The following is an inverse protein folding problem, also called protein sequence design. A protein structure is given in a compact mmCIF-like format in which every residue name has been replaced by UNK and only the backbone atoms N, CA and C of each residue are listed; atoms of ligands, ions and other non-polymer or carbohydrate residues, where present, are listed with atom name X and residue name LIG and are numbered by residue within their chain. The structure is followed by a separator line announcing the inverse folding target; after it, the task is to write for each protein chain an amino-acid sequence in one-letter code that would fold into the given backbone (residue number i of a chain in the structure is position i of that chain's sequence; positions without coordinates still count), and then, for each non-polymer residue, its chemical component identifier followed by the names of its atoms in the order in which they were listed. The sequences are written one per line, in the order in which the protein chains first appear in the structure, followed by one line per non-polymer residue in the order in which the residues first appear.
data_IF_955798519509
#
_entry.id   IF_955798519509
#
_cell.length_a   1.000
_cell.length_b   1.000
_cell.length_c   1.000
_cell.angle_alpha   90.00
_cell.angle_beta   90.00
_cell.angle_gamma   90.00
#
_symmetry.space_group_name_H-M   'P 1'
#
loop_
_entity.id
_entity.type
_entity.pdbx_description
1 polymer ?
#
# COMPACT_ATOMS: atom_id res chain seq x y z
N UNK A 1 -15.82 -25.57 -5.26
CA UNK A 1 -16.33 -24.80 -4.02
C UNK A 1 -15.24 -23.32 -4.60
N UNK A 2 -15.58 -22.24 -3.70
CA UNK A 2 -15.50 -20.95 -3.92
C UNK A 2 -14.14 -21.20 -3.62
N UNK A 3 -13.93 -20.17 -4.63
CA UNK A 3 -11.82 -19.34 -3.78
C UNK A 3 -12.23 -18.89 -2.64
N UNK A 4 -11.71 -19.51 -1.47
CA UNK A 4 -11.79 -19.04 -0.49
C UNK A 4 -10.39 -18.02 -0.21
N UNK A 5 -10.56 -16.62 -0.01
CA UNK A 5 -9.86 -15.23 -0.47
C UNK A 5 -9.17 -15.37 1.11
N UNK A 6 -7.80 -15.27 1.21
CA UNK A 6 -6.74 -14.54 2.53
C UNK A 6 -7.69 -13.56 3.03
N UNK A 7 -7.60 -13.85 4.48
CA UNK A 7 -7.99 -12.56 5.29
C UNK A 7 -6.51 -11.74 5.41
N UNK A 8 -6.92 -10.07 5.34
CA UNK A 8 -6.15 -8.91 5.56
C UNK A 8 -6.20 -8.51 6.99
N UNK A 9 -4.52 -8.90 7.58
CA UNK A 9 -4.24 -8.49 8.79
C UNK A 9 -4.86 -6.93 9.05
N UNK A 10 -5.60 -6.16 9.64
CA UNK A 10 -5.57 -5.06 9.84
C UNK A 10 -4.27 -4.57 11.17
N UNK A 11 -3.11 -3.82 10.25
CA UNK A 11 -2.20 -3.39 10.91
C UNK A 11 -2.04 -1.68 10.71
N UNK A 12 -1.43 -1.03 12.03
CA UNK A 12 -1.06 0.28 11.55
C UNK A 12 0.40 0.72 11.20
N UNK A 13 0.78 1.51 10.67
CA UNK A 13 2.18 1.79 9.83
C UNK A 13 3.22 1.24 10.71
N UNK A 14 2.90 1.93 12.09
CA UNK A 14 4.09 1.65 13.29
C UNK A 14 3.73 0.01 14.05
N UNK A 15 3.11 -0.46 13.58
CA UNK A 15 3.04 -1.79 13.66
C UNK A 15 3.68 -2.87 12.88
N UNK A 16 4.08 -2.48 11.97
CA UNK A 16 4.94 -3.21 10.83
C UNK A 16 6.19 -3.77 11.14
N UNK A 17 6.24 -5.13 11.54
CA UNK A 17 7.79 -5.56 11.55
C UNK A 17 7.77 -6.73 10.78
N UNK A 18 9.01 -7.03 10.98
CA UNK A 18 9.81 -8.29 10.09
C UNK A 18 8.37 -9.58 10.36
N UNK A 19 8.18 -10.12 11.15
CA UNK A 19 6.93 -11.14 11.65
C UNK A 19 5.92 -10.98 10.68
N UNK A 20 5.02 -9.81 9.91
CA UNK A 20 4.81 -9.76 9.12
C UNK A 20 4.53 -9.87 7.68
N UNK A 21 6.58 -9.76 7.50
CA UNK A 21 6.61 -10.35 5.78
C UNK A 21 6.09 -11.67 5.47
N UNK A 22 5.36 -11.43 3.95
CA UNK A 22 4.37 -12.37 3.60
C UNK A 22 2.97 -12.47 4.01
N UNK A 23 2.77 -11.97 4.97
CA UNK A 23 1.09 -11.78 5.71
C UNK A 23 0.32 -10.61 4.42
N UNK A 24 -1.14 -10.70 4.22
CA UNK A 24 -1.38 -10.08 3.93
C UNK A 24 -2.45 -9.52 4.86
N UNK A 25 -2.07 -8.19 4.28
CA UNK A 25 -2.13 -6.79 5.57
C UNK A 25 -3.07 -5.91 4.74
N UNK A 26 -4.10 -5.31 6.02
CA UNK A 26 -4.86 -3.92 5.49
C UNK A 26 -4.58 -3.03 6.25
N UNK A 27 -3.87 -1.64 5.57
CA UNK A 27 -3.42 -0.53 6.15
C UNK A 27 -3.94 0.10 5.81
N UNK A 28 -3.99 1.74 6.13
CA UNK A 28 -4.35 3.06 5.82
C UNK A 28 -3.57 4.00 6.80
N UNK A 29 -3.05 4.74 5.96
CA UNK A 29 -2.51 5.88 5.76
C UNK A 29 -2.65 7.09 4.76
N UNK A 30 -2.13 8.11 4.89
CA UNK A 30 -2.36 9.59 3.75
C UNK A 30 -1.28 9.08 2.81
N UNK A 31 -1.84 9.78 1.36
CA UNK A 31 -0.98 9.24 0.09
C UNK A 31 -0.02 10.52 0.49
N UNK A 32 1.23 10.53 0.73
CA UNK A 32 2.41 11.65 0.40
C UNK A 32 2.98 12.30 -0.79
N UNK A 33 3.12 11.31 -1.79
CA UNK A 33 3.67 11.25 -3.14
C UNK A 33 3.14 9.99 -3.58
N UNK A 34 3.47 10.06 -5.25
CA UNK A 34 2.84 9.05 -6.12
C UNK A 34 4.43 8.87 -7.02
N UNK A 35 5.20 7.64 -7.09
CA UNK A 35 6.19 8.22 -8.08
C UNK A 35 5.93 7.28 -9.52
N UNK A 36 5.21 8.04 -10.67
CA UNK A 36 5.02 7.21 -11.62
C UNK A 36 5.71 6.16 -12.74
N UNK A 37 7.42 6.49 -12.24
CA UNK A 37 8.80 6.01 -13.24
C UNK A 37 8.64 4.07 -12.07
N UNK A 38 7.88 4.18 -11.20
CA UNK A 38 8.18 2.92 -10.65
C UNK A 38 6.66 2.31 -10.38
N UNK A 39 5.50 2.97 -10.42
CA UNK A 39 4.09 2.93 -9.89
C UNK A 39 4.16 2.57 -8.32
N UNK A 40 5.07 3.22 -7.43
CA UNK A 40 4.71 3.63 -5.94
C UNK A 40 4.24 4.70 -5.71
N UNK A 41 3.09 4.80 -4.53
CA UNK A 41 2.96 5.56 -3.62
C UNK A 41 3.87 5.29 -2.37
N UNK A 42 3.61 6.74 -1.64
CA UNK A 42 4.59 6.39 -0.31
C UNK A 42 3.13 6.94 0.75
N UNK A 43 3.06 5.84 1.72
CA UNK A 43 1.74 6.22 2.36
C UNK A 43 2.47 6.77 3.91
N UNK A 44 1.71 7.79 4.66
CA UNK A 44 2.16 8.06 6.03
C UNK A 44 1.40 7.96 7.19
N UNK A 45 1.69 7.66 7.96
CA UNK A 45 1.01 8.01 9.36
C UNK A 45 1.71 8.32 10.34
N UNK A 46 1.13 9.50 10.63
CA UNK A 46 2.40 10.45 11.80
C UNK A 46 3.70 10.43 11.29
N UNK A 47 4.67 9.51 11.58
CA UNK A 47 5.94 9.66 11.92
C UNK A 47 6.62 8.16 11.19
N UNK A 48 5.89 7.49 10.96
CA UNK A 48 5.96 6.09 10.13
C UNK A 48 5.28 6.05 8.42
N UNK A 49 6.38 5.52 7.84
CA UNK A 49 5.87 5.95 5.73
C UNK A 49 5.88 4.82 5.34
N UNK A 50 5.20 3.97 4.69
CA UNK A 50 5.19 3.01 3.71
C UNK A 50 4.87 2.93 2.06
N UNK A 51 6.29 2.50 1.43
CA UNK A 51 5.97 2.36 0.28
C UNK A 51 5.48 1.15 -0.39
N UNK A 52 4.24 1.83 -1.43
CA UNK A 52 3.19 0.47 -1.52
C UNK A 52 2.95 0.42 -3.28
N UNK A 53 4.15 -0.28 -3.41
CA UNK A 53 3.66 -0.79 -5.07
C UNK A 53 1.74 -0.85 -5.79
N UNK A 54 1.28 0.24 -6.58
CA UNK A 54 0.29 0.39 -7.08
C UNK A 54 0.31 -0.55 -8.33
N UNK A 55 1.17 -0.62 -9.27
CA UNK A 55 1.76 -1.09 -10.46
C UNK A 55 0.24 -1.76 -11.40
N UNK A 56 -0.32 -2.66 -10.37
CA UNK A 56 -1.34 -3.62 -10.95
C UNK A 56 -2.65 -2.94 -10.25
N UNK A 57 -2.81 -1.87 -10.17
CA UNK A 57 -3.86 -0.90 -9.68
C UNK A 57 -4.88 0.06 -10.00
N UNK A 58 -3.83 0.59 -10.36
CA UNK A 58 -3.83 1.89 -11.17
C UNK A 58 -3.52 1.86 -12.33
N UNK A 59 -4.39 2.42 -13.24
CA UNK A 59 -4.24 2.96 -14.66
C UNK A 59 -3.42 4.03 -15.11
N UNK A 60 -2.07 4.27 -15.36
CA UNK A 60 -0.91 5.26 -15.06
C UNK A 60 -1.89 6.22 -16.46
N UNK A 61 -2.13 5.75 -17.35
CA UNK A 61 -2.92 7.04 -18.11
C UNK A 61 -4.39 7.35 -17.49
N UNK A 62 -4.92 6.87 -16.66
CA UNK A 62 -6.05 7.68 -15.86
C UNK A 62 -5.44 8.34 -14.79
N UNK A 63 -6.45 9.86 -14.87
CA UNK A 63 -5.79 10.75 -14.15
C UNK A 63 -6.72 10.11 -12.28
N UNK A 64 -5.99 10.18 -11.48
CA UNK A 64 -6.55 9.38 -10.16
C UNK A 64 -6.28 10.45 -9.42
N UNK A 65 -7.52 11.25 -8.93
CA UNK A 65 -7.44 12.81 -8.51
C UNK A 65 -6.96 12.69 -6.86
N UNK A 66 -6.66 11.57 -6.08
CA UNK A 66 -6.47 10.84 -4.90
C UNK A 66 -4.48 10.83 -4.98
N UNK A 67 -4.29 10.35 -6.13
CA UNK A 67 -2.88 10.72 -6.24
C UNK A 67 -1.84 11.77 -5.91
N UNK A 68 -2.53 12.77 -6.53
CA UNK A 68 -1.98 13.93 -6.66
C UNK A 68 -2.01 15.36 -6.17
N UNK A 69 -3.60 14.88 -5.35
CA UNK A 69 -3.58 16.18 -4.10
C UNK A 69 -2.71 15.82 -2.96
N UNK A 70 -2.00 14.80 -2.65
CA UNK A 70 -1.16 14.50 -1.87
C UNK A 70 -1.76 14.32 -0.39
N UNK A 71 -2.71 14.45 0.21
CA UNK A 71 -2.95 14.31 1.61
C UNK A 71 -4.59 13.21 1.87
N UNK A 72 -4.96 12.64 0.67
CA UNK A 72 -6.12 11.77 0.95
C UNK A 72 -5.60 10.55 1.72
N UNK A 73 -6.75 10.04 2.38
CA UNK A 73 -6.57 9.10 3.53
C UNK A 73 -6.77 7.73 2.68
N UNK A 74 -6.41 7.16 2.11
CA UNK A 74 -6.38 5.76 1.57
C UNK A 74 -6.38 4.30 2.45
N UNK A 75 -7.21 3.14 2.35
CA UNK A 75 -7.05 1.85 2.84
C UNK A 75 -6.23 0.89 1.65
N UNK A 76 -4.95 0.55 1.81
CA UNK A 76 -4.79 -0.80 1.20
C UNK A 76 -4.28 -1.89 1.95
N UNK A 77 -4.63 -3.14 0.50
CA UNK A 77 -4.73 -4.28 0.94
C UNK A 77 -3.47 -5.16 0.36
N UNK A 78 -2.75 -5.52 0.73
CA UNK A 78 -1.74 -6.41 -0.04
C UNK A 78 -0.57 -7.14 0.59
N UNK A 79 -0.02 -8.10 0.41
CA UNK A 79 0.98 -8.58 1.27
C UNK A 79 2.36 -8.02 1.15
N UNK A 80 3.21 -7.89 2.79
CA UNK A 80 4.18 -7.04 3.11
C UNK A 80 5.40 -8.02 2.60
N UNK A 81 5.92 -7.28 1.92
CA UNK A 81 7.57 -7.65 1.29
C UNK A 81 9.03 -7.03 2.13
N UNK A 82 9.80 -7.51 1.98
CA UNK A 82 11.39 -6.89 2.40
C UNK A 82 11.53 -6.72 0.62
N UNK A 83 12.22 -5.15 0.85
CA UNK A 83 13.20 -5.06 -0.49
C UNK A 83 14.39 -4.40 0.50
N UNK A 84 15.43 -4.43 -0.25
CA UNK A 84 16.71 -4.06 0.38
C UNK A 84 16.94 -2.93 0.29
N UNK A 85 16.44 -1.98 -0.24
CA UNK A 85 16.10 -0.36 0.22
C UNK A 85 15.19 0.29 1.13
N UNK A 86 14.05 -0.18 1.15
CA UNK A 86 12.86 0.03 2.20
C UNK A 86 11.79 -1.11 2.20
N UNK A 87 10.65 -1.10 3.25
CA UNK A 87 9.70 -2.36 2.96
C UNK A 87 8.80 -1.94 2.04
N UNK A 88 8.01 -2.66 1.35
CA UNK A 88 7.45 -2.70 0.18
C UNK A 88 5.98 -3.41 0.33
N UNK A 89 4.65 -3.32 -0.30
CA UNK A 89 3.36 -4.11 -0.38
C UNK A 89 3.90 -4.38 -2.13
N UNK A 90 3.47 -5.77 -1.86
CA UNK A 90 3.15 -5.82 -3.55
C UNK A 90 1.71 -6.79 -3.43
N UNK A 91 1.04 -6.98 -4.89
CA UNK A 91 -0.23 -7.25 -4.71
C UNK A 91 -1.45 -6.48 -4.01
N UNK A 92 -1.23 -5.27 -4.21
CA UNK A 92 -2.54 -4.33 -3.69
C UNK A 92 -4.03 -4.20 -4.39
N UNK A 93 -5.55 -4.23 -3.45
CA UNK A 93 -5.98 -3.61 -3.89
C UNK A 93 -6.01 -2.63 -3.40
N UNK A 94 -6.94 -1.50 -3.56
CA UNK A 94 -7.11 -0.08 -3.43
C UNK A 94 -8.75 -0.19 -3.17
N UNK A 95 -8.93 0.17 -1.95
CA UNK A 95 -10.33 0.36 -1.76
C UNK A 95 -10.48 2.51 -1.40
N UNK A 96 -11.08 3.15 -2.47
CA UNK A 96 -11.23 4.11 -1.98
C UNK A 96 -12.64 4.19 -1.20
#
# INVERSE_FOLDING_TARGET
MPPQTDSALPTRLLDISDDLIGKKLRVAGRVLSYNSANGCILLVDDKDALVVDVTVCIDPFKKQQWLRDGKEAVMVFGYLERSESYRLFRRTFLCL
#
